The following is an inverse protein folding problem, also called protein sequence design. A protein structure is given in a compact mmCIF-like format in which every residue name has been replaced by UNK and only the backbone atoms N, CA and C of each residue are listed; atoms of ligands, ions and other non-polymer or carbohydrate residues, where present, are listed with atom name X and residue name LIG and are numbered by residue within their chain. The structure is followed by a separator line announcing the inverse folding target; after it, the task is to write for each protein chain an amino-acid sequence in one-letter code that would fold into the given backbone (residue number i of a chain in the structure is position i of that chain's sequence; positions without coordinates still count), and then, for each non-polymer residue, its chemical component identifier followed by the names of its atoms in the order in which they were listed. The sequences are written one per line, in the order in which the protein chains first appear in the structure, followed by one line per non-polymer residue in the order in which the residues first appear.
data_IF_407883832542
#
_entry.id   IF_407883832542
#
_cell.length_a   1.000
_cell.length_b   1.000
_cell.length_c   1.000
_cell.angle_alpha   90.00
_cell.angle_beta   90.00
_cell.angle_gamma   90.00
#
_symmetry.space_group_name_H-M   'P 1'
#
loop_
_entity.id
_entity.type
_entity.pdbx_description
1 polymer ?
#
# COMPACT_ATOMS: atom_id res chain seq x y z
N UNK A 1 0.42 8.28 -34.30
CA UNK A 1 0.68 7.42 -34.36
C UNK A 1 -0.12 6.29 -33.00
N UNK A 2 -1.38 6.10 -33.23
CA UNK A 2 -1.88 5.18 -31.67
C UNK A 2 -1.92 3.56 -32.06
N UNK A 3 -1.23 3.14 -31.04
CA UNK A 3 -2.01 1.68 -30.78
C UNK A 3 -0.96 0.22 -31.24
N UNK A 4 0.28 0.13 -30.17
CA UNK A 4 0.84 -1.00 -30.03
C UNK A 4 1.69 -0.91 -28.40
N UNK A 5 2.25 -0.12 -27.94
CA UNK A 5 2.39 0.06 -26.72
C UNK A 5 1.68 0.72 -25.70
N UNK A 6 1.44 0.35 -24.10
CA UNK A 6 0.92 1.14 -23.22
C UNK A 6 2.04 2.46 -23.29
N UNK A 7 1.00 3.44 -22.58
CA UNK A 7 1.77 4.72 -22.11
C UNK A 7 2.92 4.39 -21.02
N UNK A 8 3.79 4.04 -20.92
CA UNK A 8 5.09 3.61 -20.40
C UNK A 8 5.97 5.08 -19.70
N UNK A 9 6.59 5.36 -18.33
CA UNK A 9 7.13 6.53 -18.42
C UNK A 9 8.31 6.54 -19.05
N UNK A 10 9.48 5.50 -19.46
CA UNK A 10 10.16 5.46 -20.66
C UNK A 10 9.56 6.28 -21.58
N UNK A 11 8.46 5.98 -22.14
CA UNK A 11 8.34 6.44 -23.14
C UNK A 11 7.74 8.22 -23.35
N UNK A 12 6.97 8.06 -22.19
CA UNK A 12 6.58 9.67 -22.07
C UNK A 12 5.97 10.17 -20.17
N UNK A 13 6.25 10.97 -20.07
CA UNK A 13 5.62 11.23 -18.73
C UNK A 13 4.67 12.18 -18.28
N UNK A 14 4.46 12.63 -17.18
CA UNK A 14 3.48 13.87 -17.30
C UNK A 14 3.99 14.67 -16.43
N UNK A 15 3.73 15.80 -16.99
CA UNK A 15 4.67 17.23 -16.48
C UNK A 15 3.15 18.03 -16.24
N UNK A 16 3.60 19.43 -15.29
CA UNK A 16 2.70 20.46 -15.01
C UNK A 16 2.68 21.34 -16.54
N UNK A 17 1.59 21.13 -17.08
CA UNK A 17 1.46 22.37 -18.52
C UNK A 17 0.57 23.59 -18.20
N UNK A 18 0.15 24.30 -19.28
CA UNK A 18 -0.72 25.21 -19.14
C UNK A 18 -1.12 25.81 -18.28
N UNK A 19 -1.34 26.88 -17.62
CA UNK A 19 -2.22 27.31 -16.93
C UNK A 19 -3.94 27.09 -17.11
N UNK A 20 -4.71 25.94 -16.37
CA UNK A 20 -5.69 26.32 -16.64
C UNK A 20 -6.99 27.26 -15.88
N UNK A 21 -6.56 27.48 -14.74
CA UNK A 21 -7.03 28.68 -13.83
C UNK A 21 -6.35 29.06 -12.46
N UNK A 22 -6.33 30.41 -12.28
CA UNK A 22 -5.72 30.98 -11.23
C UNK A 22 -6.54 30.45 -9.93
N UNK A 23 -5.95 30.37 -9.52
CA UNK A 23 -6.06 30.39 -7.54
C UNK A 23 -4.90 31.61 -6.69
N UNK A 24 -5.79 31.72 -5.51
CA UNK A 24 -4.50 32.61 -4.80
C UNK A 24 -3.25 32.13 -3.65
N UNK A 25 -3.34 30.87 -3.85
CA UNK A 25 -1.82 30.00 -3.38
C UNK A 25 -1.19 29.74 -4.56
N UNK A 26 -2.16 28.70 -5.56
CA UNK A 26 -1.26 28.18 -7.03
C UNK A 26 -2.20 27.72 -7.68
N UNK A 27 -1.88 27.83 -9.59
CA UNK A 27 -2.84 27.65 -10.04
C UNK A 27 -3.39 26.49 -10.59
N UNK A 28 -4.54 25.80 -11.02
CA UNK A 28 -4.49 24.94 -11.27
C UNK A 28 -3.79 24.67 -12.71
N UNK A 29 -3.31 23.47 -12.85
CA UNK A 29 -2.92 23.42 -14.45
C UNK A 29 -3.24 21.74 -14.95
N UNK A 30 -3.47 22.23 -16.77
CA UNK A 30 -3.08 21.21 -17.14
C UNK A 30 -2.11 19.83 -17.19
N UNK A 31 -2.08 18.76 -17.51
CA UNK A 31 -1.38 17.47 -17.81
C UNK A 31 -0.92 17.53 -19.17
N UNK A 32 0.47 18.02 -18.98
CA UNK A 32 1.48 17.73 -20.24
C UNK A 32 1.85 16.40 -20.74
N UNK A 33 2.01 15.56 -21.91
CA UNK A 33 2.93 14.65 -22.07
C UNK A 33 3.91 14.54 -22.36
N UNK A 34 5.52 14.96 -21.51
CA UNK A 34 6.61 15.51 -21.79
C UNK A 34 7.39 14.10 -21.87
N UNK A 35 8.41 14.29 -22.63
CA UNK A 35 9.94 13.18 -22.79
C UNK A 35 10.00 12.16 -21.41
N UNK A 36 9.87 10.93 -22.21
CA UNK A 36 10.16 9.70 -21.02
C UNK A 36 11.29 9.78 -20.71
N UNK A 37 11.48 9.37 -19.06
CA UNK A 37 12.97 9.20 -18.76
C UNK A 37 13.72 7.89 -19.48
N UNK A 38 14.88 7.74 -19.62
CA UNK A 38 15.83 6.87 -20.35
C UNK A 38 16.08 5.97 -19.22
N UNK A 39 16.00 4.63 -19.33
CA UNK A 39 16.96 3.62 -18.44
C UNK A 39 18.17 4.04 -17.94
N UNK A 40 18.50 4.04 -16.86
CA UNK A 40 19.82 4.12 -16.24
C UNK A 40 20.43 2.68 -15.94
N UNK A 41 21.66 2.50 -16.40
CA UNK A 41 22.62 1.77 -15.73
C UNK A 41 22.87 2.06 -14.53
N UNK A 42 23.07 0.98 -13.63
CA UNK A 42 23.25 1.44 -12.14
C UNK A 42 24.97 0.63 -11.61
N UNK A 43 26.00 0.90 -11.79
CA UNK A 43 27.63 0.20 -11.31
C UNK A 43 27.41 0.06 -10.33
N UNK A 44 26.28 0.85 -9.41
CA UNK A 44 25.98 0.52 -7.76
C UNK A 44 26.13 -0.63 -6.94
N UNK A 45 25.40 -1.73 -7.90
CA UNK A 45 24.48 -2.79 -7.51
C UNK A 45 26.09 -3.71 -7.64
N UNK A 46 27.06 -3.47 -8.14
CA UNK A 46 28.32 -4.10 -8.60
C UNK A 46 29.23 -4.74 -7.21
N UNK A 47 29.79 -5.83 -7.22
CA UNK A 47 31.04 -5.83 -6.46
C UNK A 47 32.02 -4.74 -6.71
N UNK A 48 32.52 -4.25 -5.50
CA UNK A 48 33.85 -3.24 -5.93
C UNK A 48 34.92 -3.53 -7.13
N UNK A 49 35.09 -2.88 -7.80
CA UNK A 49 36.23 -3.22 -8.45
C UNK A 49 35.75 -3.98 -10.33
N UNK A 50 34.37 -4.84 -10.33
CA UNK A 50 33.91 -5.37 -11.16
C UNK A 50 33.94 -4.19 -12.47
N UNK A 51 34.46 -4.36 -13.59
CA UNK A 51 34.11 -3.62 -15.07
C UNK A 51 32.79 -3.37 -15.23
N UNK A 52 32.51 -2.12 -15.73
CA UNK A 52 31.10 -1.78 -15.75
C UNK A 52 30.67 -2.48 -17.04
N UNK A 53 29.19 -3.42 -16.45
CA UNK A 53 28.17 -3.98 -17.40
C UNK A 53 28.11 -3.42 -18.76
N UNK A 54 28.80 -3.73 -19.39
CA UNK A 54 28.10 -2.86 -21.30
C UNK A 54 27.48 -4.24 -22.24
N UNK A 55 27.35 -5.21 -21.45
CA UNK A 55 26.23 -6.06 -22.16
C UNK A 55 23.88 -6.15 -21.85
N UNK A 56 23.82 -6.71 -22.85
CA UNK A 56 22.29 -6.62 -22.59
C UNK A 56 22.09 -7.61 -21.41
N UNK A 57 22.68 -8.36 -20.67
CA UNK A 57 22.07 -8.92 -19.70
C UNK A 57 21.32 -9.99 -20.10
N UNK A 58 21.23 -10.96 -19.40
CA UNK A 58 19.95 -12.13 -19.53
C UNK A 58 19.24 -11.98 -18.23
N UNK A 59 17.81 -11.59 -18.92
CA UNK A 59 17.02 -11.64 -17.91
C UNK A 59 16.58 -12.94 -17.38
N UNK A 60 16.28 -13.06 -15.87
CA UNK A 60 16.27 -14.08 -15.11
C UNK A 60 14.71 -14.77 -14.50
N UNK A 61 14.06 -13.62 -14.66
CA UNK A 61 12.62 -12.91 -13.69
C UNK A 61 12.45 -11.46 -14.14
N UNK A 62 10.94 -11.43 -14.65
CA UNK A 62 10.38 -10.04 -14.75
C UNK A 62 9.20 -9.84 -14.25
N UNK A 63 9.22 -9.14 -13.13
CA UNK A 63 8.26 -8.93 -11.93
C UNK A 63 7.15 -7.19 -12.75
N UNK A 64 6.04 -7.53 -12.36
CA UNK A 64 5.84 -5.93 -11.88
C UNK A 64 5.35 -6.13 -10.38
N UNK A 65 5.81 -5.13 -9.49
CA UNK A 65 5.45 -4.63 -8.37
C UNK A 65 4.28 -3.63 -8.27
N UNK A 66 3.52 -3.67 -7.80
CA UNK A 66 2.42 -3.14 -7.41
C UNK A 66 2.19 -2.52 -5.80
N UNK A 67 1.82 -1.25 -5.26
CA UNK A 67 1.72 -1.24 -3.55
C UNK A 67 1.14 0.12 -3.31
N UNK A 68 0.85 0.27 -2.68
CA UNK A 68 -0.03 1.53 -1.38
C UNK A 68 -1.28 1.78 -2.65
N UNK A 69 -1.93 1.07 -2.93
CA UNK A 69 -3.37 1.76 -3.84
C UNK A 69 -4.06 2.08 -2.87
N UNK A 70 -3.99 2.18 -1.49
CA UNK A 70 -4.95 2.78 -0.66
C UNK A 70 -6.71 3.24 -1.09
N UNK A 71 -7.21 1.73 -1.17
CA UNK A 71 -8.62 1.93 -1.95
C UNK A 71 -9.24 1.87 -1.06
N UNK A 72 -9.72 3.18 -0.78
CA UNK A 72 -11.00 3.65 0.17
C UNK A 72 -12.19 3.35 0.19
N UNK A 73 -12.98 3.39 1.20
CA UNK A 73 -14.70 3.41 1.32
C UNK A 73 -14.48 5.13 1.57
N UNK A 74 -14.78 5.92 0.83
CA UNK A 74 -14.77 7.24 0.63
C UNK A 74 -16.02 7.86 1.30
N UNK A 75 -16.96 7.38 1.76
CA UNK A 75 -17.71 7.59 2.56
C UNK A 75 -17.89 7.03 3.94
N UNK A 76 -17.02 6.07 4.28
CA UNK A 76 -16.88 5.41 5.69
C UNK A 76 -16.76 6.12 6.79
N UNK A 77 -17.73 6.37 7.77
CA UNK A 77 -17.97 7.69 8.96
C UNK A 77 -16.41 7.30 9.42
N UNK A 78 -15.97 6.45 9.53
CA UNK A 78 -14.07 6.35 10.35
C UNK A 78 -12.93 6.60 9.49
N UNK A 79 -13.29 7.76 8.73
CA UNK A 79 -11.83 8.02 7.59
C UNK A 79 -11.53 9.56 8.13
N UNK A 80 -12.17 10.23 9.25
CA UNK A 80 -11.75 11.01 10.39
C UNK A 80 -11.32 11.98 9.21
N UNK A 81 -11.92 12.45 8.05
CA UNK A 81 -11.33 13.30 6.87
C UNK A 81 -10.93 14.75 7.41
N UNK A 82 -11.81 15.54 8.30
CA UNK A 82 -11.74 16.76 9.07
C UNK A 82 -10.36 16.82 9.36
N UNK A 83 -9.47 16.39 9.74
CA UNK A 83 -8.26 15.68 10.16
C UNK A 83 -7.13 16.80 9.54
N UNK A 84 -7.66 16.95 7.97
CA UNK A 84 -7.18 17.48 7.13
C UNK A 84 -7.13 19.01 7.01
N UNK A 85 -7.89 19.49 8.49
CA UNK A 85 -7.97 20.86 8.75
C UNK A 85 -6.28 20.90 9.29
N UNK A 86 -6.17 19.80 9.97
CA UNK A 86 -4.75 20.62 11.32
C UNK A 86 -3.50 20.16 10.12
N UNK A 87 -3.28 20.32 8.97
CA UNK A 87 -2.08 19.99 8.37
C UNK A 87 -0.93 21.04 8.42
N UNK A 88 -1.19 21.97 9.23
CA UNK A 88 -0.07 22.87 9.20
C UNK A 88 0.16 22.78 10.62
N UNK A 89 -0.04 21.70 11.42
CA UNK A 89 -0.34 21.55 12.79
C UNK A 89 1.05 19.92 12.94
N UNK A 90 2.09 20.02 13.62
CA UNK A 90 3.18 19.00 13.63
C UNK A 90 2.73 18.05 14.51
N UNK A 91 1.58 18.10 15.32
CA UNK A 91 1.01 17.31 16.64
C UNK A 91 0.42 15.88 15.21
N UNK A 92 -0.05 16.31 14.34
CA UNK A 92 -1.09 15.61 13.41
C UNK A 92 -0.16 15.05 12.29
N UNK A 93 1.04 15.39 12.06
CA UNK A 93 2.03 14.92 11.14
C UNK A 93 1.85 13.01 10.60
N UNK A 94 1.98 12.75 11.69
CA UNK A 94 1.40 11.37 11.45
C UNK A 94 0.36 10.79 11.56
N UNK A 95 -0.82 11.67 11.05
CA UNK A 95 -2.43 10.93 11.05
C UNK A 95 -2.55 11.68 9.53
N UNK A 96 -2.20 12.69 9.35
CA UNK A 96 -2.35 13.35 8.04
C UNK A 96 -1.60 13.12 6.79
N UNK A 97 -1.68 13.22 5.79
CA UNK A 97 -3.40 13.52 5.29
C UNK A 97 -4.28 12.27 4.84
N UNK A 98 -5.43 12.26 5.71
CA UNK A 98 -6.77 11.36 5.60
C UNK A 98 -7.60 11.24 3.97
N UNK A 99 -7.66 12.15 4.20
CA UNK A 99 -8.26 12.48 2.22
C UNK A 99 -7.40 13.19 1.01
N UNK A 100 -7.76 12.86 0.12
CA UNK A 100 -7.22 12.95 -1.59
C UNK A 100 -7.77 14.10 -2.20
N UNK A 101 -8.44 14.56 -3.19
CA UNK A 101 -9.23 15.58 -3.56
C UNK A 101 -9.69 14.26 -5.13
N UNK A 102 -8.80 13.34 -5.10
CA UNK A 102 -9.13 12.90 -6.50
C UNK A 102 -9.45 11.38 -5.71
N UNK A 103 -9.69 11.02 -5.07
CA UNK A 103 -10.05 9.68 -4.11
C UNK A 103 -10.75 8.56 -4.74
N UNK A 104 -12.08 9.89 -5.08
CA UNK A 104 -13.03 8.63 -5.37
C UNK A 104 -12.83 8.29 -6.92
N UNK A 105 -12.15 8.77 -7.75
CA UNK A 105 -11.68 8.26 -8.88
C UNK A 105 -10.38 7.54 -8.82
N UNK A 106 -9.73 6.77 -7.56
CA UNK A 106 -8.96 5.56 -7.29
C UNK A 106 -9.06 4.35 -7.85
N UNK A 107 -10.56 3.98 -7.63
CA UNK A 107 -10.78 2.70 -8.61
C UNK A 107 -10.46 2.75 -10.32
N UNK A 108 -10.92 3.77 -10.41
CA UNK A 108 -10.54 3.84 -11.87
C UNK A 108 -9.24 3.91 -12.25
N UNK A 109 -8.59 4.65 -11.62
CA UNK A 109 -6.96 4.39 -12.00
C UNK A 109 -6.50 3.23 -11.44
N UNK A 110 -6.79 2.43 -10.66
CA UNK A 110 -6.24 0.83 -10.95
C UNK A 110 -6.68 0.45 -11.71
N UNK A 111 -7.78 0.49 -12.24
CA UNK A 111 -8.23 -0.29 -13.31
C UNK A 111 -7.70 -0.32 -14.93
N UNK A 112 -7.22 1.45 -14.52
CA UNK A 112 -6.07 1.70 -15.64
C UNK A 112 -5.24 1.30 -15.48
N UNK A 113 -4.46 1.16 -14.44
CA UNK A 113 -3.17 0.78 -13.80
C UNK A 113 -2.95 -0.68 -14.43
N UNK A 114 -3.85 -1.43 -14.17
CA UNK A 114 -4.45 -2.83 -14.47
C UNK A 114 -3.93 -3.33 -15.43
N UNK A 115 -4.93 -2.52 -16.43
CA UNK A 115 -4.56 -2.57 -18.07
C UNK A 115 -3.31 -2.30 -18.68
N UNK A 116 -2.65 -1.12 -18.40
CA UNK A 116 -1.52 -0.71 -19.02
C UNK A 116 -0.72 -1.88 -18.34
N UNK A 117 -0.42 -2.42 -17.09
CA UNK A 117 0.33 -3.72 -16.98
C UNK A 117 0.33 -4.89 -17.64
N UNK A 118 -0.95 -5.05 -17.84
CA UNK A 118 -1.50 -6.16 -18.51
C UNK A 118 -1.47 -6.59 -20.11
N UNK A 119 -0.87 -4.84 -21.20
CA UNK A 119 -0.32 -4.89 -21.96
C UNK A 119 1.25 -4.19 -21.89
N UNK A 120 1.72 -4.26 -20.97
CA UNK A 120 3.24 -3.96 -20.76
C UNK A 120 4.32 -5.49 -20.72
N UNK A 121 5.46 -5.28 -21.38
CA UNK A 121 6.47 -5.99 -21.39
C UNK A 121 7.43 -5.28 -20.51
N UNK A 122 8.88 -5.96 -19.86
CA UNK A 122 9.91 -5.41 -19.37
C UNK A 122 10.21 -4.40 -19.89
N UNK A 123 10.57 -2.83 -19.77
CA UNK A 123 11.04 -1.90 -20.72
C UNK A 123 12.28 -2.22 -21.20
N UNK A 124 13.00 -2.70 -20.39
CA UNK A 124 14.93 -3.17 -20.73
C UNK A 124 14.92 -4.06 -21.34
N UNK A 125 14.46 -5.02 -21.36
CA UNK A 125 15.00 -6.31 -21.91
C UNK A 125 13.62 -7.29 -23.04
N UNK A 126 12.70 -6.30 -23.33
CA UNK A 126 11.42 -6.46 -24.06
C UNK A 126 10.83 -7.68 -23.62
N UNK A 127 11.24 -8.67 -22.39
CA UNK A 127 10.66 -9.96 -22.15
C UNK A 127 9.23 -9.85 -21.63
N UNK A 128 8.61 -10.82 -21.61
CA UNK A 128 7.02 -10.61 -20.68
C UNK A 128 7.08 -10.60 -19.52
N UNK A 129 6.37 -9.98 -18.95
CA UNK A 129 6.11 -9.96 -17.22
C UNK A 129 5.53 -11.44 -16.96
N UNK A 130 6.27 -12.12 -15.88
CA UNK A 130 5.87 -13.48 -15.45
C UNK A 130 4.78 -13.31 -14.63
N UNK A 131 5.64 -12.30 -13.48
CA UNK A 131 4.34 -12.60 -12.38
C UNK A 131 3.96 -11.19 -12.03
N UNK A 132 3.27 -10.65 -11.21
CA UNK A 132 3.01 -9.48 -10.48
C UNK A 132 3.05 -10.01 -8.46
N UNK A 133 3.34 -8.72 -7.98
CA UNK A 133 3.40 -8.56 -6.80
C UNK A 133 3.29 -7.65 -5.91
N UNK A 134 2.22 -7.52 -5.04
CA UNK A 134 1.40 -6.72 -4.66
C UNK A 134 2.71 -6.26 -2.87
N UNK A 135 2.38 -4.98 -2.44
CA UNK A 135 3.52 -5.12 -1.17
C UNK A 135 2.73 -4.43 -0.08
N UNK A 136 1.28 -4.99 0.16
CA UNK A 136 0.44 -4.48 0.82
C UNK A 136 -0.26 -2.98 0.76
N UNK A 137 -0.97 -2.49 1.76
CA UNK A 137 -1.82 -1.11 1.57
C UNK A 137 -2.58 -0.78 0.02
N UNK A 138 -3.04 -2.16 0.16
CA UNK A 138 -4.42 -2.80 -1.74
C UNK A 138 -5.58 -1.73 -1.04
N UNK A 139 -6.13 -1.90 0.12
CA UNK A 139 -7.01 -0.92 1.28
C UNK A 139 -6.73 -0.21 1.82
N UNK A 140 -7.44 0.52 2.21
CA UNK A 140 -7.37 2.21 3.20
C UNK A 140 -7.49 1.70 4.55
N UNK A 141 -8.64 1.17 4.84
CA UNK A 141 -9.50 1.37 6.26
C UNK A 141 -9.56 0.05 6.95
N UNK A 142 -8.95 -0.86 6.39
CA UNK A 142 -9.24 -2.25 6.94
C UNK A 142 -10.66 -2.94 6.96
N UNK A 143 -11.37 -2.71 5.86
CA UNK A 143 -12.61 -2.71 5.70
C UNK A 143 -13.25 -3.89 4.90
N UNK A 144 -14.18 -4.69 4.86
CA UNK A 144 -14.63 -6.24 4.52
C UNK A 144 -15.35 -5.23 2.93
N UNK A 145 -15.81 -4.55 2.79
CA UNK A 145 -16.19 -3.79 1.46
C UNK A 145 -14.93 -3.38 0.46
N UNK A 146 -13.50 -2.65 1.49
CA UNK A 146 -12.67 -2.20 0.39
C UNK A 146 -12.10 -3.64 -0.19
N UNK A 147 -11.93 -4.96 0.62
CA UNK A 147 -11.21 -6.10 0.29
C UNK A 147 -12.26 -6.61 -1.16
N UNK A 148 -13.30 -6.41 -0.50
CA UNK A 148 -14.35 -7.10 -1.92
C UNK A 148 -14.14 -6.41 -3.41
N UNK A 149 -13.88 -5.02 -3.33
CA UNK A 149 -13.53 -4.09 -3.82
C UNK A 149 -12.31 -4.75 -4.61
N UNK A 150 -10.79 -4.16 -3.90
CA UNK A 150 -9.74 -4.64 -4.54
C UNK A 150 -9.62 -6.50 -5.09
N UNK A 151 -10.36 -7.11 -4.60
CA UNK A 151 -10.47 -8.45 -5.92
C UNK A 151 -11.29 -8.56 -6.36
N UNK A 152 -12.40 -8.03 -6.43
CA UNK A 152 -12.74 -7.33 -8.30
C UNK A 152 -12.11 -6.73 -9.28
N UNK A 153 -11.45 -5.86 -8.32
CA UNK A 153 -10.34 -5.33 -9.28
C UNK A 153 -9.35 -5.74 -10.23
N UNK A 154 -8.51 -6.74 -9.23
CA UNK A 154 -7.59 -7.74 -9.17
C UNK A 154 -7.48 -8.95 -10.24
N UNK A 155 -8.85 -9.30 -9.89
CA UNK A 155 -9.54 -10.60 -10.54
C UNK A 155 -9.68 -10.57 -11.54
N UNK A 156 -10.65 -9.19 -11.84
CA UNK A 156 -11.45 -8.97 -12.90
C UNK A 156 -12.87 -9.39 -12.02
N UNK A 157 -13.79 -8.53 -12.20
CA UNK A 157 -15.03 -8.80 -12.33
C UNK A 157 -15.98 -7.18 -11.90
N UNK A 158 -17.40 -7.11 -11.46
CA UNK A 158 -18.16 -6.17 -11.05
C UNK A 158 -17.47 -5.29 -9.85
N UNK A 159 -16.88 -4.28 -9.73
CA UNK A 159 -16.44 -3.17 -8.09
C UNK A 159 -17.46 -2.19 -8.39
N UNK A 160 -17.91 -2.42 -7.25
CA UNK A 160 -18.83 -1.20 -6.46
C UNK A 160 -18.53 -0.21 -5.64
N UNK A 161 -18.30 0.40 -5.49
CA UNK A 161 -17.27 1.55 -4.38
C UNK A 161 -18.55 1.79 -3.71
N UNK A 162 -20.15 2.31 -3.95
CA UNK A 162 -20.94 3.06 -3.32
C UNK A 162 -21.45 2.05 -2.39
N UNK A 163 -21.08 2.50 -1.08
CA UNK A 163 -21.26 2.16 0.61
C UNK A 163 -22.27 2.48 0.81
N UNK A 164 -23.61 2.16 1.64
CA UNK A 164 -24.21 3.10 2.58
C UNK A 164 -25.67 3.12 1.05
N UNK A 165 -25.57 4.29 1.21
CA UNK A 165 -27.26 4.43 0.34
C UNK A 165 -26.83 5.19 -1.29
N UNK A 166 -27.96 5.16 -1.53
CA UNK A 166 -27.85 5.55 -3.37
C UNK A 166 -27.38 6.91 -3.18
N UNK A 167 -27.17 7.94 -2.54
CA UNK A 167 -26.51 9.53 -2.43
C UNK A 167 -24.79 8.92 -2.23
N UNK A 168 -24.29 10.24 -2.75
CA UNK A 168 -23.03 10.21 -2.00
C UNK A 168 -23.12 11.18 -0.83
N UNK A 169 -22.50 10.25 0.59
CA UNK A 169 -22.43 11.18 2.15
C UNK A 169 -20.63 11.59 2.45
N UNK A 170 -20.14 11.41 1.36
CA UNK A 170 -18.65 11.60 1.53
C UNK A 170 -18.42 13.60 1.96
N UNK A 171 -17.64 13.53 2.34
CA UNK A 171 -17.23 14.66 2.46
C UNK A 171 -17.02 15.76 1.38
N UNK A 172 -16.80 15.47 -0.34
CA UNK A 172 -17.11 16.23 -1.07
C UNK A 172 -18.31 16.40 -1.47
N UNK A 173 -19.06 15.85 -0.61
CA UNK A 173 -20.53 16.55 -0.99
C UNK A 173 -20.97 18.04 -0.72
N UNK A 174 -22.28 18.32 -1.95
CA UNK A 174 -22.08 20.02 -2.08
C UNK A 174 -22.74 20.65 -0.55
N UNK A 175 -23.47 19.80 0.30
CA UNK A 175 -24.14 20.57 1.32
C UNK A 175 -23.27 20.20 2.73
N UNK A 176 -22.33 19.30 2.32
CA UNK A 176 -20.97 19.43 3.65
C UNK A 176 -20.88 20.53 4.07
N UNK A 177 -20.80 20.51 5.50
CA UNK A 177 -20.71 21.60 6.36
C UNK A 177 -19.18 22.50 6.25
N UNK A 178 -18.19 21.66 5.75
CA UNK A 178 -16.98 22.07 5.54
C UNK A 178 -16.53 22.58 3.91
N UNK A 179 -15.47 23.50 4.07
CA UNK A 179 -14.79 24.01 2.93
C UNK A 179 -13.62 23.49 2.57
N UNK A 180 -12.76 23.15 3.83
CA UNK A 180 -11.78 22.15 3.38
C UNK A 180 -11.55 21.14 2.59
N UNK A 181 -12.52 20.69 1.66
CA UNK A 181 -12.30 19.50 0.85
C UNK A 181 -12.45 20.11 -0.78
N UNK A 182 -12.27 19.62 -1.66
CA UNK A 182 -12.47 20.15 -2.61
C UNK A 182 -14.18 19.24 -3.49
N UNK A 183 -15.08 20.79 -3.54
CA UNK A 183 -16.59 19.96 -3.89
C UNK A 183 -16.40 20.02 -5.33
N UNK A 184 -16.29 18.89 -6.48
CA UNK A 184 -16.60 18.60 -7.73
C UNK A 184 -17.94 19.35 -8.29
N UNK A 185 -18.90 19.67 -7.71
CA UNK A 185 -20.26 19.32 -8.09
C UNK A 185 -21.01 20.68 -7.54
N UNK A 186 -20.28 21.61 -7.20
CA UNK A 186 -20.89 22.99 -7.40
C UNK A 186 -20.02 23.89 -6.47
N UNK A 187 -21.02 24.78 -6.11
CA UNK A 187 -20.47 26.18 -5.41
C UNK A 187 -21.71 26.35 -4.31
N UNK A 188 -21.57 26.15 -2.69
CA UNK A 188 -22.54 26.14 -1.61
C UNK A 188 -22.76 27.07 -1.78
N UNK A 189 -24.07 27.36 -0.99
CA UNK A 189 -24.16 28.90 -0.74
C UNK A 189 -23.61 30.01 0.43
N UNK A 190 -22.43 29.36 1.06
CA UNK A 190 -21.63 29.86 1.90
C UNK A 190 -20.44 30.37 0.49
N UNK A 191 -20.51 30.01 -0.38
CA UNK A 191 -19.33 30.07 -1.00
C UNK A 191 -18.54 28.87 -1.91
N UNK A 192 -17.24 29.03 -2.44
CA UNK A 192 -16.39 27.89 -2.92
C UNK A 192 -15.34 27.46 -2.12
N UNK A 193 -14.99 26.15 -2.18
CA UNK A 193 -13.97 25.52 -0.93
C UNK A 193 -13.07 25.94 -1.52
N UNK A 194 -11.98 25.67 -0.63
CA UNK A 194 -10.26 25.75 -0.09
C UNK A 194 -9.64 25.41 -1.48
N UNK A 195 -9.98 24.58 -2.49
CA UNK A 195 -9.33 23.87 -3.36
C UNK A 195 -9.38 24.80 -4.49
N UNK A 196 -11.09 25.58 -5.14
CA UNK A 196 -11.11 26.36 -6.13
C UNK A 196 -10.56 27.58 -5.08
N UNK A 197 -10.74 28.56 -4.32
CA UNK A 197 -9.86 29.55 -3.91
C UNK A 197 -8.53 29.51 -3.79
N UNK A 198 -8.16 28.59 -3.62
CA UNK A 198 -6.47 28.65 -3.25
C UNK A 198 -5.71 27.98 -4.55
N UNK A 199 -6.77 27.08 -5.03
CA UNK A 199 -5.50 26.10 -6.06
C UNK A 199 -6.32 25.96 -7.15
N UNK A 200 -7.19 26.66 -7.52
CA UNK A 200 -7.81 27.01 -9.18
C UNK A 200 -8.63 25.62 -9.44
N UNK A 201 -9.10 24.52 -8.30
CA UNK A 201 -9.92 23.45 -8.59
C UNK A 201 -11.09 23.82 -9.76
N UNK A 202 -11.61 22.38 -10.74
CA UNK A 202 -12.64 23.30 -11.71
C UNK A 202 -13.80 22.35 -10.96
N UNK A 203 -14.73 23.04 -11.65
CA UNK A 203 -15.96 22.07 -11.75
C UNK A 203 -16.30 20.98 -12.09
N UNK A 204 -16.52 20.27 -12.01
CA UNK A 204 -17.11 18.65 -12.78
C UNK A 204 -18.26 18.14 -12.20
N UNK A 205 -19.27 18.87 -12.29
CA UNK A 205 -20.70 18.18 -11.90
C UNK A 205 -21.01 16.75 -12.09
N UNK A 206 -21.57 15.91 -11.60
CA UNK A 206 -21.48 14.56 -11.29
C UNK A 206 -20.27 13.76 -11.20
N UNK A 207 -19.39 14.48 -11.12
CA UNK A 207 -17.87 13.39 -10.86
C UNK A 207 -18.17 12.71 -10.05
N UNK A 208 -19.01 12.75 -8.56
CA UNK A 208 -19.30 11.55 -7.57
C UNK A 208 -19.84 10.35 -8.08
N UNK A 209 -21.10 10.92 -8.59
CA UNK A 209 -22.37 9.79 -8.87
C UNK A 209 -21.05 9.29 -10.02
N UNK A 210 -21.00 9.79 -10.94
CA UNK A 210 -20.04 9.01 -12.09
C UNK A 210 -18.99 7.90 -11.41
N UNK A 211 -18.50 8.61 -10.74
CA UNK A 211 -17.11 7.91 -9.52
C UNK A 211 -17.43 6.17 -9.02
N UNK A 212 -18.62 6.51 -8.48
CA UNK A 212 -19.13 5.67 -7.66
C UNK A 212 -20.00 4.18 -8.17
N UNK A 213 -20.51 4.78 -9.64
CA UNK A 213 -20.88 4.03 -10.89
C UNK A 213 -20.31 2.39 -11.02
N UNK A 214 -20.99 1.42 -10.39
CA UNK A 214 -20.58 0.17 -10.69
C UNK A 214 -19.74 -0.03 -12.44
N UNK A 215 -18.62 -0.97 -12.28
CA UNK A 215 -18.16 -1.26 -13.26
C UNK A 215 -17.42 -2.45 -13.32
N UNK A 216 -16.92 -3.02 -14.64
CA UNK A 216 -16.40 -3.90 -14.69
C UNK A 216 -14.93 -3.76 -15.05
N UNK A 217 -14.55 -4.24 -14.36
CA UNK A 217 -12.44 -4.07 -13.78
C UNK A 217 -12.07 -5.43 -15.27
N UNK A 218 -10.53 -5.02 -15.69
CA UNK A 218 -10.07 -5.74 -16.23
C UNK A 218 -9.56 -6.71 -15.70
N UNK A 219 -9.41 -6.84 -14.66
CA UNK A 219 -8.65 -7.39 -13.86
C UNK A 219 -7.29 -8.14 -14.45
N UNK A 220 -6.53 -8.37 -13.69
CA UNK A 220 -5.14 -8.74 -13.63
C UNK A 220 -4.61 -9.84 -14.46
N UNK A 221 -4.04 -10.16 -16.10
CA UNK A 221 -4.24 -10.95 -16.74
C UNK A 221 -3.00 -12.07 -16.09
N UNK A 222 -1.89 -11.56 -15.30
CA UNK A 222 -0.50 -12.08 -14.81
C UNK A 222 -1.03 -13.17 -13.84
N UNK A 223 -0.30 -14.09 -13.36
CA UNK A 223 -0.70 -14.67 -11.85
C UNK A 223 0.20 -13.21 -10.94
N UNK A 224 -0.54 -13.22 -9.64
CA UNK A 224 -0.23 -12.09 -8.47
C UNK A 224 0.20 -12.59 -7.45
N UNK A 225 0.46 -11.89 -6.78
CA UNK A 225 1.03 -12.72 -5.37
C UNK A 225 0.85 -11.21 -4.38
N UNK A 226 -0.05 -11.35 -3.20
CA UNK A 226 -0.61 -10.58 -2.75
C UNK A 226 0.25 -10.61 -0.72
N UNK A 227 0.55 -9.31 -0.71
CA UNK A 227 1.04 -9.17 0.90
C UNK A 227 0.00 -8.15 1.77
N UNK A 228 0.37 -8.15 2.96
CA UNK A 228 -0.61 -7.86 4.02
C UNK A 228 0.23 -6.72 4.77
N UNK A 229 -0.53 -5.31 4.27
CA UNK A 229 -0.06 -4.15 4.92
C UNK A 229 -0.06 -3.78 6.48
N UNK A 230 -0.20 -2.20 6.58
CA UNK A 230 -1.21 -2.08 7.82
C UNK A 230 -2.29 -1.40 7.29
N UNK A 231 -2.36 -0.62 6.25
CA UNK A 231 -3.80 -0.76 6.13
C UNK A 231 -4.53 -1.59 5.72
N UNK A 232 -4.43 -3.08 5.65
CA UNK A 232 -4.77 -3.93 6.18
C UNK A 232 -5.70 -4.43 7.66
N UNK A 233 -4.69 -3.69 8.09
CA UNK A 233 -4.45 -4.43 9.78
C UNK A 233 -5.06 -3.20 10.32
N UNK A 234 -4.88 -2.08 10.44
CA UNK A 234 -5.56 -0.96 10.86
C UNK A 234 -6.16 0.58 10.23
N UNK A 235 -6.92 1.39 10.83
CA UNK A 235 -7.64 2.35 10.35
C UNK A 235 -7.02 3.27 10.03
N UNK A 236 -7.10 3.53 8.31
CA UNK A 236 -6.52 4.44 8.15
C UNK A 236 -4.56 3.68 8.09
N UNK A 237 -4.20 2.48 8.49
CA UNK A 237 -2.66 2.13 8.79
C UNK A 237 -2.37 2.60 9.97
N UNK A 238 -2.96 3.31 10.92
CA UNK A 238 -2.39 3.60 11.87
C UNK A 238 -3.48 3.29 13.47
N UNK A 239 -4.52 3.52 13.30
CA UNK A 239 -5.52 3.30 14.56
C UNK A 239 -6.02 1.59 14.61
N UNK A 240 -5.73 1.20 16.23
CA UNK A 240 -6.02 -0.05 16.06
C UNK A 240 -7.90 -0.52 15.73
N UNK A 241 -8.00 -1.38 15.80
CA UNK A 241 -9.64 -1.51 15.42
C UNK A 241 -10.39 -2.13 16.47
N UNK A 242 -10.71 -0.76 17.48
CA UNK A 242 -11.61 -1.40 18.77
C UNK A 242 -12.92 -1.45 18.53
N UNK A 243 -13.39 -1.96 19.58
CA UNK A 243 -14.99 -2.50 19.52
C UNK A 243 -15.42 -1.26 19.38
N UNK A 244 -15.66 -0.31 20.06
CA UNK A 244 -16.23 1.19 19.40
C UNK A 244 -15.97 1.36 18.19
N UNK A 245 -14.47 1.64 17.79
CA UNK A 245 -14.68 1.77 16.31
C UNK A 245 -15.29 0.92 15.11
N UNK A 246 -15.09 -0.48 15.69
CA UNK A 246 -16.05 -1.26 14.86
C UNK A 246 -17.24 -1.38 14.80
N UNK A 247 -17.59 -0.87 15.83
CA UNK A 247 -19.48 -0.19 15.83
C UNK A 247 -19.25 0.70 14.87
N UNK A 248 -18.91 2.00 14.83
CA UNK A 248 -18.84 3.64 14.07
C UNK A 248 -18.61 2.58 12.62
N UNK A 249 -17.92 1.77 12.50
CA UNK A 249 -17.68 1.57 10.97
C UNK A 249 -18.72 1.25 10.28
N UNK A 250 -19.67 0.22 10.65
CA UNK A 250 -20.90 0.04 10.08
C UNK A 250 -22.30 0.69 10.57
N UNK A 251 -21.77 2.05 11.54
CA UNK A 251 -22.95 2.92 12.01
C UNK A 251 -23.33 4.23 11.08
N UNK A 252 -24.39 4.88 11.83
CA UNK A 252 -24.96 6.03 10.78
C UNK A 252 -24.83 7.03 10.97
N UNK A 253 -23.51 7.15 11.94
CA UNK A 253 -22.67 8.60 12.19
C UNK A 253 -21.51 9.06 11.77
N UNK A 254 -21.47 10.17 10.65
CA UNK A 254 -19.97 10.31 10.13
C UNK A 254 -19.64 11.89 11.12
N UNK A 255 -18.42 12.08 11.88
CA UNK A 255 -17.72 13.20 12.28
C UNK A 255 -17.39 14.46 11.70
N UNK A 256 -17.75 15.44 11.42
CA UNK A 256 -17.42 16.21 11.18
C UNK A 256 -16.10 17.29 11.70
N UNK A 257 -15.77 17.25 12.83
CA UNK A 257 -14.89 18.16 13.25
C UNK A 257 -14.33 17.15 14.83
N UNK A 258 -13.33 17.53 15.37
CA UNK A 258 -13.08 17.36 16.45
C UNK A 258 -14.12 18.44 17.69
N UNK A 259 -14.46 17.38 18.87
CA UNK A 259 -14.99 17.92 20.20
C UNK A 259 -14.05 19.47 20.39
N UNK A 260 -14.50 20.40 20.80
CA UNK A 260 -14.17 21.37 21.20
C UNK A 260 -13.65 21.90 22.79
N UNK A 261 -13.07 20.21 23.01
CA UNK A 261 -12.46 20.13 24.30
C UNK A 261 -11.61 18.86 24.20
N UNK A 262 -11.10 19.15 22.55
CA UNK A 262 -9.92 17.89 22.42
C UNK A 262 -9.10 18.26 22.98
N UNK A 263 -8.34 17.02 23.30
CA UNK A 263 -6.86 16.87 23.84
C UNK A 263 -6.29 16.75 22.35
N UNK A 264 -5.72 17.80 21.57
CA UNK A 264 -4.47 17.53 20.97
C UNK A 264 -3.43 17.62 20.98
N UNK A 265 -2.69 17.48 22.22
CA UNK A 265 -1.32 16.85 22.60
C UNK A 265 -1.13 15.56 22.28
N UNK A 266 -2.31 14.87 22.66
CA UNK A 266 -2.80 13.52 22.45
C UNK A 266 -3.37 12.80 21.14
N UNK A 267 -3.47 13.44 20.23
CA UNK A 267 -3.82 13.15 18.99
C UNK A 267 -3.59 12.22 18.02
N UNK A 268 -2.11 11.98 18.54
CA UNK A 268 -1.75 10.92 17.57
C UNK A 268 -1.54 9.58 18.51
N UNK A 269 -1.79 9.44 20.03
CA UNK A 269 -1.69 8.28 21.11
C UNK A 269 -2.81 7.90 21.06
N UNK A 270 -4.22 8.64 20.95
CA UNK A 270 -5.94 8.79 21.01
C UNK A 270 -6.08 7.98 19.34
N UNK A 271 -5.22 8.63 18.08
CA UNK A 271 -5.33 8.07 16.97
C UNK A 271 -5.32 6.52 16.96
N UNK A 272 -3.55 6.22 17.39
CA UNK A 272 -3.38 4.83 17.65
C UNK A 272 -4.14 3.89 18.59
N UNK A 273 -4.62 4.37 19.29
CA UNK A 273 -4.83 3.41 20.83
C UNK A 273 -6.45 3.74 20.74
N UNK A 274 -7.24 4.55 20.91
CA UNK A 274 -8.93 4.58 20.63
C UNK A 274 -9.27 5.54 19.91
N UNK A 275 -9.06 5.48 18.77
CA UNK A 275 -9.72 6.14 17.20
C UNK A 275 -11.43 6.24 17.03
N UNK A 276 -11.81 5.85 17.93
CA UNK A 276 -13.47 6.04 18.65
C UNK A 276 -13.46 7.47 19.61
N UNK A 277 -12.68 7.91 19.83
CA UNK A 277 -12.26 9.46 20.48
C UNK A 277 -12.71 10.46 19.41
N UNK A 278 -11.83 10.35 18.01
CA UNK A 278 -12.66 10.99 17.28
C UNK A 278 -14.29 11.22 16.35
N UNK A 279 -14.72 10.19 17.00
CA UNK A 279 -16.03 9.99 16.86
C UNK A 279 -16.90 11.07 17.39
N UNK A 280 -16.90 11.68 18.55
CA UNK A 280 -17.11 12.66 19.43
C UNK A 280 -17.45 13.70 19.10
N UNK A 281 -17.13 14.25 18.41
CA UNK A 281 -17.39 15.23 17.55
C UNK A 281 -18.99 15.83 16.62
N UNK A 282 -18.99 16.90 16.35
CA UNK A 282 -20.50 16.93 15.90
C UNK A 282 -20.52 16.26 14.45
N UNK A 283 -21.21 15.31 13.84
CA UNK A 283 -21.81 14.46 13.00
C UNK A 283 -22.29 15.13 12.20
N UNK A 284 -22.92 14.33 10.90
CA UNK A 284 -24.11 14.22 10.52
C UNK A 284 -24.32 12.76 10.26
N UNK A 285 -25.39 12.65 9.81
CA UNK A 285 -26.34 11.14 9.86
C UNK A 285 -25.80 11.09 8.68
N UNK A 286 -25.55 9.34 8.26
CA UNK A 286 -24.96 8.91 7.04
C UNK A 286 -25.50 7.79 6.78
N UNK A 287 -25.98 6.78 5.86
CA UNK A 287 -26.45 5.30 5.78
C UNK A 287 -25.42 4.09 6.44
N UNK A 288 -25.87 3.58 7.41
CA UNK A 288 -25.54 2.72 7.79
C UNK A 288 -25.23 0.92 6.70
N UNK A 289 -24.01 0.82 6.86
CA UNK A 289 -23.49 -0.27 5.77
C UNK A 289 -22.70 -1.23 6.77
N UNK A 290 -23.12 -2.76 6.61
CA UNK A 290 -22.76 -3.80 7.58
C UNK A 290 -21.55 -3.86 6.53
N UNK A 291 -21.66 -4.35 5.29
CA UNK A 291 -20.35 -4.31 4.28
C UNK A 291 -18.92 -3.50 4.96
N UNK A 292 -19.06 -2.20 5.47
CA UNK A 292 -17.78 -1.24 6.11
C UNK A 292 -17.53 -2.10 7.33
N UNK A 293 -18.19 -3.75 7.93
CA UNK A 293 -17.37 -4.20 9.29
C UNK A 293 -15.57 -4.17 8.66
N UNK A 294 -15.20 -4.15 9.84
CA UNK A 294 -14.12 -4.38 10.00
C UNK A 294 -13.37 -6.11 10.15
N UNK A 295 -12.08 -6.14 9.10
CA UNK A 295 -11.14 -7.57 8.89
C UNK A 295 -10.54 -7.67 9.58
N UNK A 296 -10.49 -9.11 10.00
CA UNK A 296 -9.29 -9.77 10.51
C UNK A 296 -8.20 -10.33 9.35
N UNK A 297 -6.72 -10.45 9.74
CA UNK A 297 -5.83 -11.56 8.93
C UNK A 297 -6.93 -12.22 8.14
N UNK A 298 -6.95 -13.05 9.12
CA UNK A 298 -7.30 -14.38 8.91
C UNK A 298 -8.50 -14.61 7.45
N UNK A 299 -9.27 -13.28 7.70
CA UNK A 299 -10.30 -12.83 6.51
C UNK A 299 -9.89 -12.26 5.55
N UNK A 300 -9.24 -11.56 5.62
CA UNK A 300 -8.10 -11.13 4.42
C UNK A 300 -7.51 -12.46 3.94
N UNK A 301 -7.38 -13.11 4.42
CA UNK A 301 -6.23 -14.25 3.32
C UNK A 301 -7.10 -15.37 2.90
N UNK A 302 -8.47 -15.60 3.87
CA UNK A 302 -9.22 -16.46 3.21
C UNK A 302 -10.07 -15.74 1.77
N UNK A 303 -10.30 -14.68 2.10
CA UNK A 303 -10.68 -14.14 0.48
C UNK A 303 -10.19 -14.32 -0.33
N UNK A 304 -8.39 -14.30 -0.83
CA UNK A 304 -8.13 -14.57 -1.66
C UNK A 304 -7.99 -16.40 -2.56
N UNK A 305 -8.83 -16.82 -1.13
CA UNK A 305 -9.21 -18.65 -2.39
C UNK A 305 -10.25 -18.53 -3.09
N UNK A 306 -11.05 -16.78 -3.60
CA UNK A 306 -11.52 -17.23 -4.66
C UNK A 306 -11.81 -17.90 -5.82
N UNK A 307 -12.70 -18.82 -6.47
CA UNK A 307 -12.29 -19.76 -7.84
C UNK A 307 -11.70 -18.76 -8.49
N UNK A 308 -10.75 -19.42 -9.29
CA UNK A 308 -10.13 -18.89 -10.24
C UNK A 308 -8.84 -17.93 -10.12
N UNK A 309 -8.69 -17.67 -8.41
CA UNK A 309 -6.67 -17.41 -8.25
C UNK A 309 -5.65 -17.72 -8.81
N UNK A 310 -5.18 -16.84 -9.24
CA UNK A 310 -3.52 -17.45 -9.72
C UNK A 310 -2.51 -16.76 -8.96
N UNK A 311 -1.53 -17.49 -8.49
CA UNK A 311 -1.91 -19.30 -7.96
C UNK A 311 -3.15 -19.04 -6.90
N UNK A 312 -3.62 -20.16 -6.71
CA UNK A 312 -4.56 -20.28 -5.51
C UNK A 312 -4.46 -19.67 -4.19
N UNK A 313 -5.11 -18.58 -3.92
CA UNK A 313 -4.55 -17.79 -2.36
C UNK A 313 -3.99 -16.46 -2.90
N UNK A 314 -3.43 -16.46 -4.26
CA UNK A 314 -2.46 -15.34 -4.65
C UNK A 314 -1.36 -15.43 -3.63
N UNK A 315 -0.99 -16.36 -3.27
CA UNK A 315 0.29 -17.00 -2.62
C UNK A 315 0.50 -17.24 -1.19
N UNK A 316 -0.81 -17.48 -0.65
CA UNK A 316 -1.06 -17.61 1.11
C UNK A 316 -1.29 -18.92 0.78
N UNK A 317 -1.25 -19.64 1.32
CA UNK A 317 -1.57 -21.11 1.66
C UNK A 317 -2.54 -21.34 2.32
N UNK A 318 -3.08 -22.72 2.75
CA UNK A 318 -4.19 -23.27 3.41
C UNK A 318 -3.50 -23.11 4.65
N UNK A 319 -2.58 -23.65 5.07
CA UNK A 319 -1.88 -23.55 5.98
C UNK A 319 -2.21 -21.88 6.65
N UNK A 320 -1.76 -20.97 6.03
CA UNK A 320 -2.12 -19.23 5.84
C UNK A 320 -3.52 -19.18 6.56
N UNK A 321 -4.85 -19.66 5.97
CA UNK A 321 -5.95 -19.62 6.58
C UNK A 321 -5.98 -20.28 8.08
N UNK A 322 -5.83 -21.29 7.98
CA UNK A 322 -5.82 -22.35 9.43
C UNK A 322 -5.12 -21.50 10.44
N UNK A 323 -3.81 -20.90 10.25
CA UNK A 323 -2.92 -20.46 11.30
C UNK A 323 -2.87 -18.85 11.58
N UNK A 324 -3.99 -18.15 10.94
CA UNK A 324 -4.44 -16.86 10.29
C UNK A 324 -2.65 -15.68 10.49
N UNK A 325 -2.09 -15.92 10.20
CA UNK A 325 -0.90 -15.78 9.45
C UNK A 325 -0.96 -15.46 7.99
N UNK A 326 0.25 -14.21 7.69
CA UNK A 326 0.46 -13.62 6.44
C UNK A 326 1.36 -13.85 5.51
N UNK A 327 2.34 -14.78 5.87
CA UNK A 327 3.93 -14.75 5.61
C UNK A 327 3.56 -16.28 4.53
N UNK A 328 4.46 -16.30 3.71
CA UNK A 328 4.89 -17.48 3.08
C UNK A 328 5.75 -17.72 2.05
N UNK A 329 5.63 -18.71 0.74
CA UNK A 329 6.74 -19.30 0.07
C UNK A 329 6.45 -19.12 -1.19
N UNK A 330 6.92 -18.60 -2.41
CA UNK A 330 6.01 -18.85 -3.92
C UNK A 330 7.25 -19.22 -4.69
N UNK A 331 7.32 -19.95 -5.05
CA UNK A 331 8.69 -20.60 -6.01
C UNK A 331 8.16 -20.30 -7.46
N UNK A 332 9.30 -19.83 -8.03
CA UNK A 332 9.40 -19.53 -9.76
C UNK A 332 10.81 -20.85 -10.25
N UNK A 333 10.78 -20.88 -11.58
CA UNK A 333 12.02 -21.63 -12.02
C UNK A 333 13.55 -20.65 -11.74
N UNK A 334 13.24 -19.33 -11.84
CA UNK A 334 14.36 -18.23 -11.75
C UNK A 334 14.76 -18.34 -9.97
N UNK A 335 13.59 -17.94 -9.35
CA UNK A 335 13.59 -17.50 -7.84
C UNK A 335 12.99 -18.13 -6.80
N UNK A 336 13.33 -18.33 -5.63
CA UNK A 336 12.36 -18.21 -4.49
C UNK A 336 12.14 -16.74 -4.13
N UNK A 337 10.56 -16.16 -3.91
CA UNK A 337 10.00 -15.15 -3.35
C UNK A 337 9.40 -15.71 -2.38
N UNK A 338 9.81 -14.97 -0.64
CA UNK A 338 9.49 -14.74 0.68
C UNK A 338 8.35 -13.56 0.59
N UNK A 339 7.46 -13.82 1.07
CA UNK A 339 6.26 -12.64 1.63
C UNK A 339 6.70 -12.87 3.18
N UNK A 340 6.46 -11.49 4.00
CA UNK A 340 6.68 -11.01 4.73
C UNK A 340 5.40 -10.47 5.52
N UNK A 341 4.83 -11.14 6.95
CA UNK A 341 3.81 -10.19 7.29
C UNK A 341 4.39 -9.01 8.26
N UNK A 342 4.74 -7.96 7.62
CA UNK A 342 5.70 -6.89 8.54
C UNK A 342 4.52 -5.76 9.80
N UNK A 343 3.16 -5.99 9.76
CA UNK A 343 2.17 -5.59 9.96
C UNK A 343 2.27 -5.29 11.60
N UNK A 344 1.94 -4.46 12.44
CA UNK A 344 1.70 -4.50 13.87
C UNK A 344 0.72 -3.90 14.33
N UNK A 345 -0.09 -4.94 14.69
CA UNK A 345 -1.50 -4.63 15.27
C UNK A 345 -1.79 -4.10 16.68
N UNK A 346 -0.96 -3.76 17.10
CA UNK A 346 -0.87 -2.63 18.26
C UNK A 346 -0.98 -1.30 17.53
N UNK A 347 -1.03 -0.83 16.60
CA UNK A 347 -1.33 0.50 15.83
C UNK A 347 -0.28 1.00 15.53
N UNK A 348 -0.31 2.16 14.68
CA UNK A 348 0.74 2.85 14.23
C UNK A 348 1.63 2.83 12.85
N UNK A 349 2.22 3.79 12.24
CA UNK A 349 2.53 3.00 11.08
C UNK A 349 3.90 2.29 10.91
N UNK A 350 4.33 2.06 11.81
CA UNK A 350 5.37 1.38 12.16
C UNK A 350 5.22 -0.21 12.07
N UNK A 351 6.64 -0.96 10.86
CA UNK A 351 6.66 -2.17 11.62
C UNK A 351 7.18 -2.88 12.17
N UNK A 352 6.71 -4.21 12.21
CA UNK A 352 7.85 -5.60 12.99
C UNK A 352 7.86 -6.46 12.69
N UNK A 353 8.62 -7.51 12.76
CA UNK A 353 8.80 -8.84 13.03
C UNK A 353 8.89 -9.57 14.04
N UNK A 354 8.20 -10.26 14.76
CA UNK A 354 8.26 -11.69 15.45
C UNK A 354 9.10 -12.63 15.72
N UNK A 355 9.78 -13.08 16.50
CA UNK A 355 10.89 -14.18 16.35
C UNK A 355 10.62 -15.59 15.80
N UNK A 356 9.34 -16.09 15.88
CA UNK A 356 8.54 -17.07 15.01
C UNK A 356 8.93 -16.83 13.57
N UNK A 357 8.16 -16.15 13.48
CA UNK A 357 8.52 -15.62 11.61
C UNK A 357 9.67 -15.11 11.12
N UNK A 358 11.14 -14.37 12.15
CA UNK A 358 12.16 -14.68 11.60
C UNK A 358 12.76 -15.88 11.88
N UNK A 359 12.31 -17.52 12.41
CA UNK A 359 12.72 -18.01 13.05
C UNK A 359 12.61 -19.33 11.85
N UNK A 360 11.14 -19.03 11.35
CA UNK A 360 10.54 -19.56 9.87
C UNK A 360 11.23 -18.84 8.68
N UNK A 361 11.76 -17.73 8.39
CA UNK A 361 12.20 -16.84 7.57
C UNK A 361 13.93 -17.87 7.01
N UNK A 362 14.66 -17.70 8.23
CA UNK A 362 15.83 -18.55 8.51
C UNK A 362 15.75 -19.91 8.33
N UNK A 363 14.47 -20.95 8.18
CA UNK A 363 14.86 -22.20 8.13
C UNK A 363 14.24 -22.19 6.65
N UNK A 364 13.63 -20.93 5.93
CA UNK A 364 13.13 -20.82 4.66
C UNK A 364 14.30 -20.54 3.39
N UNK A 365 14.68 -19.84 4.01
CA UNK A 365 16.31 -19.38 3.85
C UNK A 365 17.31 -20.69 3.46
N UNK A 366 17.50 -21.49 4.55
CA UNK A 366 18.39 -22.52 4.67
C UNK A 366 18.06 -23.54 3.51
N UNK A 367 16.91 -23.80 3.36
CA UNK A 367 16.21 -25.24 2.02
C UNK A 367 16.77 -24.35 1.03
N UNK A 368 17.14 -23.52 0.52
CA UNK A 368 17.62 -23.25 -1.01
C UNK A 368 19.18 -22.26 -1.03
N UNK A 369 19.72 -22.35 0.27
CA UNK A 369 21.09 -21.89 0.53
C UNK A 369 22.20 -23.36 0.64
N UNK A 370 23.02 -23.23 -0.66
CA UNK A 370 24.29 -24.57 -0.57
C UNK A 370 24.56 -24.25 0.80
N UNK A 371 25.56 -22.64 1.27
CA UNK A 371 25.52 -22.78 2.97
C UNK A 371 25.21 -21.05 3.01
N UNK A 372 25.06 -20.81 4.19
CA UNK A 372 25.06 -19.75 5.30
C UNK A 372 25.86 -19.57 5.97
N UNK A 373 26.05 -17.87 7.00
CA UNK A 373 26.32 -17.94 8.50
C UNK A 373 25.13 -17.90 9.71
N UNK A 374 25.58 -18.53 10.52
CA UNK A 374 25.17 -18.18 11.42
C UNK A 374 25.13 -16.80 12.38
N UNK A 375 24.49 -16.70 13.43
CA UNK A 375 24.46 -15.27 14.37
C UNK A 375 25.80 -15.51 14.72
N UNK A 376 26.47 -16.42 15.70
CA UNK A 376 28.28 -16.20 15.48
C UNK A 376 29.04 -16.12 14.45
N UNK A 377 28.64 -16.06 13.32
CA UNK A 377 29.86 -16.24 12.02
C UNK A 377 29.92 -16.96 11.41
N UNK A 378 29.99 -18.33 12.22
CA UNK A 378 30.36 -19.66 11.76
C UNK A 378 29.74 -20.32 10.31
N UNK A 379 30.02 -20.68 9.35
CA UNK A 379 29.68 -21.32 8.36
C UNK A 379 29.35 -22.32 8.44
N UNK A 380 27.71 -22.69 7.23
CA UNK A 380 26.92 -23.77 7.80
C UNK A 380 26.66 -24.19 6.24
N UNK A 381 27.15 -25.33 5.95
CA UNK A 381 26.83 -26.37 4.85
C UNK A 381 25.63 -26.89 4.80
N UNK A 382 24.27 -26.89 3.49
CA UNK A 382 23.29 -27.62 4.31
C UNK A 382 23.03 -28.91 2.83
N UNK A 383 23.89 -29.43 2.01
CA UNK A 383 24.06 -29.93 0.87
C UNK A 383 22.92 -29.65 -0.07
N UNK A 384 21.91 -28.52 -0.40
CA UNK A 384 21.33 -27.98 -1.19
C UNK A 384 21.54 -27.30 -1.92
N UNK A 385 20.83 -27.25 -3.12
CA UNK A 385 21.52 -26.10 -4.26
C UNK A 385 21.00 -24.77 -3.80
N UNK A 386 22.29 -24.11 -4.76
CA UNK A 386 21.90 -22.51 -4.56
C UNK A 386 20.82 -21.99 -5.29
N UNK A 387 19.38 -20.59 -4.86
CA UNK A 387 18.86 -20.26 -5.83
C UNK A 387 18.53 -19.23 -5.45
N UNK A 388 18.69 -17.75 -5.83
CA UNK A 388 18.03 -16.76 -5.63
C UNK A 388 17.35 -16.42 -5.17
N UNK A 389 17.15 -15.75 -3.77
CA UNK A 389 15.87 -15.53 -3.10
C UNK A 389 15.50 -13.92 -3.49
N UNK A 390 13.92 -13.58 -3.63
CA UNK A 390 13.42 -12.32 -3.74
C UNK A 390 12.69 -11.98 -2.08
N UNK A 391 12.99 -11.33 -1.68
CA UNK A 391 12.11 -11.03 -0.15
C UNK A 391 11.28 -9.97 -0.77
N UNK A 392 9.64 -10.13 0.25
CA UNK A 392 9.35 -8.73 -0.26
C UNK A 392 8.27 -8.42 0.91
N UNK A 393 7.58 -7.48 1.32
CA UNK A 393 6.80 -7.00 2.38
C UNK A 393 6.53 -5.39 2.13
N UNK A 394 5.56 -5.60 3.38
CA UNK A 394 4.88 -4.08 3.33
C UNK A 394 6.25 -2.64 4.01
N UNK A 395 6.40 -3.18 4.65
CA UNK A 395 7.36 -2.23 5.09
C UNK A 395 8.78 -2.64 5.00
N UNK A 396 9.69 -1.38 4.72
CA UNK A 396 11.27 -2.16 4.17
C UNK A 396 11.93 -1.58 5.29
N UNK A 397 13.26 -1.84 5.55
CA UNK A 397 13.90 -1.81 6.47
C UNK A 397 13.94 -0.42 7.43
N UNK A 398 13.63 0.87 7.23
CA UNK A 398 13.51 1.81 7.25
C UNK A 398 12.55 2.31 8.08
N UNK A 399 11.21 1.75 7.56
CA UNK A 399 10.22 1.88 8.72
C UNK A 399 9.70 0.17 9.18
N UNK A 400 10.58 -0.48 9.49
CA UNK A 400 10.40 -1.54 10.59
C UNK A 400 10.89 -1.21 12.12
N UNK A 401 10.53 0.02 12.43
CA UNK A 401 10.90 1.04 13.58
C UNK A 401 9.73 0.35 15.15
N UNK A 402 8.89 -0.52 15.36
CA UNK A 402 8.31 -0.58 16.31
C UNK A 402 8.83 -1.60 17.39
N UNK A 403 9.61 -2.04 17.18
CA UNK A 403 10.54 -2.54 17.90
C UNK A 403 11.17 -1.92 18.79
N UNK A 404 11.75 -0.43 18.17
CA UNK A 404 12.48 0.50 19.18
C UNK A 404 10.70 0.93 20.40
N UNK A 405 9.95 0.69 19.73
CA UNK A 405 8.88 1.56 21.10
C UNK A 405 8.60 0.68 22.52
N UNK A 406 9.16 -0.42 22.53
CA UNK A 406 8.66 -1.51 23.24
C UNK A 406 8.17 -2.26 23.63
N UNK A 407 7.49 -2.56 21.99
CA UNK A 407 5.99 -3.25 21.95
C UNK A 407 6.64 -4.82 21.99
N UNK A 408 6.14 -5.47 23.00
CA UNK A 408 6.44 -6.75 22.71
C UNK A 408 5.60 -8.01 22.00
N UNK A 409 6.41 -9.15 21.08
CA UNK A 409 5.70 -10.33 20.25
C UNK A 409 4.50 -11.04 21.18
N UNK A 410 3.74 -11.62 20.63
CA UNK A 410 3.22 -12.39 21.29
C UNK A 410 3.56 -13.27 21.94
N UNK A 411 4.79 -13.63 22.26
CA UNK A 411 5.17 -14.43 22.91
C UNK A 411 6.10 -13.55 23.65
N UNK A 412 5.61 -12.63 24.26
CA UNK A 412 6.56 -11.76 25.15
C UNK A 412 7.76 -11.49 24.62
N UNK A 413 8.45 -11.54 23.70
CA UNK A 413 9.82 -11.55 23.21
C UNK A 413 9.94 -9.66 22.73
N UNK A 414 11.01 -9.32 22.83
CA UNK A 414 11.25 -7.80 22.17
C UNK A 414 11.20 -8.23 20.36
N UNK A 415 10.25 -7.19 19.90
CA UNK A 415 10.23 -7.57 18.17
C UNK A 415 11.17 -6.90 17.65
N UNK A 416 11.78 -7.67 16.31
CA UNK A 416 12.56 -7.53 15.43
C UNK A 416 12.26 -5.81 14.27
N UNK A 417 13.42 -5.18 14.66
CA UNK A 417 13.56 -4.01 13.81
C UNK A 417 14.28 -4.16 12.26
N UNK A 418 14.45 -3.03 11.60
CA UNK A 418 14.98 -3.04 10.30
C UNK A 418 16.25 -3.67 10.00
N UNK A 419 17.18 -3.14 11.32
CA UNK A 419 18.64 -3.66 11.23
C UNK A 419 18.76 -5.27 11.48
N UNK A 420 17.83 -5.76 12.93
CA UNK A 420 18.34 -7.02 12.59
C UNK A 420 17.43 -8.10 11.57
N UNK A 421 16.84 -7.33 10.76
CA UNK A 421 15.94 -8.18 9.82
C UNK A 421 17.40 -7.64 8.28
N UNK A 422 17.88 -6.75 7.94
CA UNK A 422 18.80 -6.33 7.20
C UNK A 422 19.62 -7.64 7.96
N UNK A 423 20.48 -7.99 8.85
CA UNK A 423 21.47 -8.28 9.23
C UNK A 423 21.16 -9.89 9.27
N UNK A 424 19.83 -10.67 9.41
CA UNK A 424 18.88 -12.02 8.71
C UNK A 424 19.67 -12.12 7.90
N UNK A 425 18.95 -11.35 6.96
CA UNK A 425 18.99 -11.53 5.08
C UNK A 425 20.61 -11.67 4.84
N UNK A 426 21.27 -10.65 5.50
CA UNK A 426 23.19 -10.59 5.07
C UNK A 426 23.62 -11.96 5.30
N UNK A 427 23.12 -12.79 6.29
CA UNK A 427 24.03 -14.09 6.64
C UNK A 427 23.80 -15.62 5.43
N UNK A 428 22.57 -14.60 4.20
CA UNK A 428 22.84 -15.64 3.39
C UNK A 428 22.36 -15.06 1.85
N UNK A 429 23.58 -15.81 1.21
CA UNK A 429 24.25 -14.89 0.38
C UNK A 429 23.46 -14.84 -1.44
N UNK A 430 22.32 -15.58 -1.09
CA UNK A 430 21.42 -15.91 -2.61
C UNK A 430 20.44 -14.71 -2.36
N UNK A 431 20.23 -14.11 -1.52
CA UNK A 431 19.15 -13.03 -1.54
C UNK A 431 19.97 -11.88 -2.35
N UNK A 432 19.08 -11.47 -3.10
CA UNK A 432 19.54 -10.67 -4.18
C UNK A 432 18.78 -9.37 -4.53
N UNK A 433 17.17 -9.20 -3.90
CA UNK A 433 16.52 -8.09 -3.54
C UNK A 433 15.25 -8.50 -2.58
N UNK A 434 14.75 -7.07 -2.34
CA UNK A 434 13.91 -6.97 -1.13
C UNK A 434 13.15 -5.61 -1.84
N UNK A 435 11.80 -6.05 -2.41
CA UNK A 435 10.78 -5.44 -2.58
C UNK A 435 9.82 -4.76 -1.64
N UNK A 436 9.38 -3.33 -1.36
CA UNK A 436 8.80 -2.91 -0.56
C UNK A 436 7.56 -1.86 -0.88
N UNK A 437 6.72 -1.46 -0.03
CA UNK A 437 5.97 -0.73 -0.02
C UNK A 437 6.34 0.57 1.22
N UNK A 438 4.61 1.21 1.81
CA UNK A 438 4.89 1.66 2.77
C UNK A 438 5.39 3.29 3.07
N UNK A 439 6.91 3.72 2.28
CA UNK A 439 7.05 4.84 1.95
C UNK A 439 6.82 5.90 1.03
N UNK A 440 5.74 5.16 0.37
CA UNK A 440 5.24 6.10 -0.94
C UNK A 440 6.13 6.53 -2.31
N UNK A 441 7.90 6.09 -1.92
CA UNK A 441 8.87 6.31 -2.41
C UNK A 441 9.21 5.53 -3.54
N UNK A 442 9.56 5.94 -5.03
CA UNK A 442 9.95 5.13 -5.92
C UNK A 442 11.63 5.15 -5.86
N UNK A 443 12.20 4.17 -4.89
CA UNK A 443 13.29 4.13 -5.10
C UNK A 443 14.07 2.73 -4.82
N UNK A 444 15.60 2.46 -5.50
CA UNK A 444 16.08 1.86 -5.46
C UNK A 444 17.50 1.91 -4.65
N UNK A 445 17.90 1.05 -4.10
CA UNK A 445 18.58 1.67 -2.94
C UNK A 445 19.93 -0.03 -2.64
N UNK A 446 20.91 -0.08 -2.88
CA UNK A 446 22.05 -0.78 -2.78
C UNK A 446 22.26 -1.49 -0.92
N UNK A 447 22.14 -2.72 -0.38
CA UNK A 447 22.13 -2.65 1.09
C UNK A 447 23.29 -4.08 0.79
N UNK A 448 24.76 -3.41 0.44
CA UNK A 448 26.29 -4.07 0.39
C UNK A 448 26.18 -4.83 2.24
N UNK A 449 26.62 -5.91 1.61
CA UNK A 449 26.92 -6.34 3.41
C UNK A 449 28.00 -5.87 3.97
N UNK A 450 28.73 -5.24 4.93
CA UNK A 450 29.24 -5.17 5.97
C UNK A 450 30.40 -6.07 6.07
N UNK A 451 30.22 -6.92 6.40
CA UNK A 451 31.06 -8.27 6.34
C UNK A 451 31.53 -8.67 5.00
N UNK A 452 31.09 -8.71 4.01
CA UNK A 452 31.66 -9.40 2.41
C UNK A 452 31.02 -7.80 1.69
N UNK A 453 31.63 -7.31 1.33
CA UNK A 453 31.57 -6.02 0.41
C UNK A 453 31.38 -6.26 -1.13
N UNK A 454 31.21 -7.74 -1.51
CA UNK A 454 31.09 -7.92 -2.79
C UNK A 454 29.59 -8.61 -2.61
N UNK A 455 29.13 -8.72 -1.20
CA UNK A 455 27.35 -9.34 -1.03
C UNK A 455 26.67 -7.95 -1.09
N UNK A 456 25.14 -8.80 -1.01
CA UNK A 456 24.13 -7.36 -0.56
C UNK A 456 23.27 -8.08 -1.38
N UNK A 457 21.83 -6.82 -1.46
CA UNK A 457 20.95 -6.92 -2.33
C UNK A 457 20.46 -5.85 -2.62
#
# INVERSE_FOLDING_TARGET
MSGRHPPLTTARRLAPGTVLRPGSVAPYRAVEIIEGEPHLVRDDFGAGGSQPWRGPGRPLLCLAHLTDLQLADVQSPTRFEFLNREFADPRYAHIVPVQRPHETLTALAIDAMLRTVNAASAPATGAPLQLAVTTGDSIDNAQWNEVQAFLALFDGGKVALNSGGPQYEGVQALDWPDDVFWKPDGVTGAGPDIFRQAFGFPHHPGLLERALREFAAAGLRLPWLSCFGNHEALNQGVGVLTAGLAGALVGDSKPWRLPDDFDHDRALELFTEHPEAFMDGPARPVTADRDRRGISRQEFVAAHFLPGARPAGHGFSERNRLDGTAYYVHDTPAARLIALDTSCLAGGAAGCLDHEQARWLEERLAEVHSAYRRPGGDRVRTGRDDRLVIVFSHHGCGSLTHALVGHAGPDGQPLLGGPQLVALLHRFPNVVLWLNGHTHLNAVRPRPDPADPGRGF
#
